data_IF_472817828625
#
_entry.id   IF_472817828625
#
_cell.length_a   1.000
_cell.length_b   1.000
_cell.length_c   1.000
_cell.angle_alpha   90.00
_cell.angle_beta   90.00
_cell.angle_gamma   90.00
#
_symmetry.space_group_name_H-M   'P 1'
#
loop_
_entity.id
_entity.type
_entity.pdbx_description
1 polymer ?
#
# COMPACT_ATOMS: atom_id res chain seq x y z
N UNK A 1 10.24 1.00 -16.41
CA UNK A 1 9.36 0.61 -16.07
C UNK A 1 8.01 1.19 -16.61
N UNK A 2 7.65 2.36 -16.67
CA UNK A 2 6.59 3.11 -16.67
C UNK A 2 6.40 3.18 -18.68
N UNK A 3 7.31 3.02 -18.91
CA UNK A 3 7.20 2.66 -21.17
C UNK A 3 7.16 1.54 -21.37
N UNK A 4 6.90 0.52 -19.91
CA UNK A 4 6.37 -0.64 -20.73
C UNK A 4 5.08 -1.43 -20.23
N UNK A 5 4.64 -1.18 -19.07
CA UNK A 5 3.44 -1.55 -17.53
C UNK A 5 2.75 0.08 -17.19
N UNK A 6 1.55 0.06 -17.11
CA UNK A 6 1.01 0.84 -16.12
C UNK A 6 1.37 1.22 -14.62
N UNK A 7 2.37 2.08 -14.24
CA UNK A 7 2.78 1.82 -13.10
C UNK A 7 1.83 3.21 -11.89
N UNK A 8 1.32 2.67 -10.84
CA UNK A 8 0.38 3.35 -9.76
C UNK A 8 1.18 3.60 -8.48
N UNK A 9 1.25 4.82 -8.55
CA UNK A 9 2.24 5.44 -7.06
C UNK A 9 1.61 5.67 -6.31
N UNK A 10 1.12 5.43 -5.09
CA UNK A 10 0.48 6.15 -3.65
C UNK A 10 1.70 6.45 -2.67
N UNK A 11 1.42 7.59 -2.33
CA UNK A 11 2.63 8.40 -1.60
C UNK A 11 2.89 7.81 0.16
N UNK A 12 3.17 7.48 0.74
CA UNK A 12 4.27 7.25 1.68
C UNK A 12 4.42 8.68 3.01
N UNK A 13 4.35 8.06 3.77
CA UNK A 13 5.05 8.87 4.92
C UNK A 13 6.19 10.01 4.50
N UNK A 14 7.29 9.48 4.26
CA UNK A 14 8.02 9.98 3.40
C UNK A 14 8.03 11.38 2.88
N UNK A 15 7.37 10.67 1.59
CA UNK A 15 6.87 11.83 0.64
C UNK A 15 6.36 12.68 0.80
N UNK A 16 5.29 12.33 2.24
CA UNK A 16 4.57 13.52 2.42
C UNK A 16 5.12 14.57 3.42
N UNK A 17 5.77 14.22 4.12
CA UNK A 17 7.16 14.65 4.86
C UNK A 17 7.57 15.85 4.01
N UNK A 18 8.12 15.33 2.92
CA UNK A 18 8.96 16.00 2.41
C UNK A 18 7.90 17.37 1.31
N UNK A 19 6.70 17.07 0.67
CA UNK A 19 6.02 17.64 0.19
C UNK A 19 5.66 18.76 1.78
N UNK A 20 5.31 18.83 2.75
CA UNK A 20 5.03 19.42 4.30
C UNK A 20 6.20 19.97 4.78
N UNK A 21 7.81 20.05 4.29
CA UNK A 21 8.80 20.91 4.72
C UNK A 21 9.12 21.99 3.73
N UNK A 22 8.86 23.11 4.44
CA UNK A 22 9.70 24.21 3.06
C UNK A 22 11.14 23.83 2.36
N UNK A 23 11.80 23.04 3.01
CA UNK A 23 13.37 22.70 2.83
C UNK A 23 13.31 21.90 1.47
N UNK A 24 12.58 20.70 1.50
CA UNK A 24 12.23 19.86 0.69
C UNK A 24 11.55 19.83 -0.52
N UNK A 25 10.45 20.78 -0.32
CA UNK A 25 9.35 20.90 -1.40
C UNK A 25 9.72 21.18 -2.53
N UNK A 26 10.58 21.88 -2.75
CA UNK A 26 10.71 22.17 -4.00
C UNK A 26 11.26 20.92 -5.06
N UNK A 27 12.57 20.14 -4.34
CA UNK A 27 13.02 19.06 -4.67
C UNK A 27 11.99 18.07 -4.48
N UNK A 28 10.84 18.09 -3.98
CA UNK A 28 9.84 16.99 -4.61
C UNK A 28 8.69 17.21 -5.43
N UNK A 29 8.56 18.27 -5.18
CA UNK A 29 7.84 18.92 -7.05
C UNK A 29 8.39 18.32 -7.90
N UNK A 30 9.97 18.90 -8.20
CA UNK A 30 10.65 18.48 -9.28
C UNK A 30 10.99 16.86 -9.64
N UNK A 31 10.55 16.03 -8.36
CA UNK A 31 10.66 14.70 -8.36
C UNK A 31 9.42 13.63 -9.08
N UNK A 32 8.63 14.80 -8.27
CA UNK A 32 7.05 14.44 -8.28
C UNK A 32 6.53 14.54 -10.17
N UNK A 33 6.99 15.73 -10.63
CA UNK A 33 7.09 16.00 -12.05
C UNK A 33 8.09 14.80 -12.86
N UNK A 34 8.67 15.08 -12.58
CA UNK A 34 9.74 13.89 -13.55
C UNK A 34 9.09 12.56 -13.49
N UNK A 35 8.49 11.79 -12.40
CA UNK A 35 7.79 10.32 -12.91
C UNK A 35 6.74 10.33 -12.86
N UNK A 36 5.95 11.21 -13.19
CA UNK A 36 4.28 11.78 -14.01
C UNK A 36 4.89 12.44 -15.29
N UNK A 37 6.27 12.47 -16.13
CA UNK A 37 6.57 12.69 -17.59
C UNK A 37 7.29 11.58 -17.79
N UNK A 38 7.87 10.43 -16.88
CA UNK A 38 7.89 9.18 -17.10
C UNK A 38 6.93 8.24 -17.16
N UNK A 39 5.24 8.81 -17.13
CA UNK A 39 3.98 7.97 -17.62
C UNK A 39 4.01 6.99 -16.07
N UNK A 40 4.73 7.51 -14.87
CA UNK A 40 3.57 7.11 -14.24
C UNK A 40 2.56 7.67 -13.08
N UNK A 41 1.15 6.85 -12.99
CA UNK A 41 -0.05 7.47 -12.29
C UNK A 41 0.17 7.38 -10.88
N UNK A 42 0.25 8.74 -10.78
CA UNK A 42 0.49 9.30 -9.06
C UNK A 42 -0.68 9.86 -8.48
N UNK A 43 -1.51 8.59 -7.81
CA UNK A 43 -2.25 8.76 -6.91
C UNK A 43 -2.47 9.85 -5.63
N UNK A 44 -2.54 10.74 -5.33
CA UNK A 44 -2.99 11.77 -4.13
C UNK A 44 -4.11 11.66 -3.69
N UNK A 45 -4.63 11.38 -3.05
CA UNK A 45 -6.51 10.87 -2.35
C UNK A 45 -6.98 11.41 -3.60
N UNK A 46 -7.04 10.13 -4.75
CA UNK A 46 -7.90 10.05 -5.85
C UNK A 46 -7.76 8.77 -6.35
N UNK A 47 -8.57 8.11 -7.19
CA UNK A 47 -8.69 7.42 -8.29
C UNK A 47 -8.48 7.11 -9.98
N UNK A 48 -8.19 5.73 -10.25
CA UNK A 48 -8.16 5.90 -11.62
C UNK A 48 -8.41 4.67 -11.93
N UNK A 49 -9.38 4.51 -13.28
CA UNK A 49 -10.19 3.45 -13.77
C UNK A 49 -9.15 2.88 -15.03
N UNK A 50 -8.96 1.43 -14.85
CA UNK A 50 -8.40 1.54 -16.24
C UNK A 50 -8.61 -0.21 -16.24
N UNK A 51 -8.31 -0.32 -17.68
CA UNK A 51 -8.84 -1.76 -18.29
C UNK A 51 -7.06 -2.87 -18.67
N UNK A 52 -7.26 -3.55 -18.08
CA UNK A 52 -6.23 -4.51 -18.06
C UNK A 52 -6.28 -5.91 -18.20
N UNK A 53 -5.90 -6.62 -19.50
CA UNK A 53 -6.00 -7.62 -19.72
C UNK A 53 -7.64 -8.05 -19.95
N UNK A 54 -8.30 -7.16 -20.74
CA UNK A 54 -9.67 -6.64 -20.72
C UNK A 54 -10.57 -6.75 -19.51
N UNK A 55 -10.19 -6.99 -18.50
CA UNK A 55 -10.39 -6.65 -16.88
C UNK A 55 -10.67 -5.31 -16.59
N UNK A 56 -11.32 -4.25 -15.72
CA UNK A 56 -12.23 -3.48 -15.34
C UNK A 56 -11.23 -3.61 -14.20
N UNK A 57 -10.16 -2.29 -13.93
CA UNK A 57 -9.98 -2.24 -12.33
C UNK A 57 -10.24 -0.77 -12.14
N UNK A 58 -10.58 -0.25 -10.87
CA UNK A 58 -10.20 1.01 -10.02
C UNK A 58 -9.04 0.95 -8.74
N UNK A 59 -8.16 1.79 -9.75
CA UNK A 59 -7.00 1.82 -8.58
C UNK A 59 -7.13 2.94 -7.61
N UNK A 60 -6.82 3.44 -6.44
CA UNK A 60 -7.31 3.84 -4.90
C UNK A 60 -6.00 4.22 -4.57
N UNK A 61 -5.63 5.90 -4.97
CA UNK A 61 -4.52 6.21 -3.60
C UNK A 61 -4.57 6.70 -2.77
N UNK A 62 -4.29 5.94 -1.23
CA UNK A 62 -4.58 7.18 0.09
C UNK A 62 -3.33 7.51 0.34
N UNK A 63 -3.58 8.87 0.41
CA UNK A 63 -2.41 9.79 1.56
C UNK A 63 -2.83 10.32 2.66
N UNK A 64 -2.68 9.58 3.67
CA UNK A 64 -3.13 9.88 4.78
C UNK A 64 -2.06 10.96 6.13
N UNK A 65 -2.85 12.67 6.10
CA UNK A 65 -2.34 12.88 7.42
C UNK A 65 -1.08 12.17 8.11
N UNK A 66 0.02 13.40 8.08
CA UNK A 66 1.09 12.71 9.59
C UNK A 66 0.76 12.25 10.86
N UNK A 67 -0.14 13.03 10.63
CA UNK A 67 -0.95 12.55 12.24
C UNK A 67 -0.97 11.12 12.09
N UNK A 68 -1.76 10.22 11.18
CA UNK A 68 -1.76 9.31 11.30
C UNK A 68 -0.72 8.09 11.70
N UNK A 69 0.96 8.64 11.15
CA UNK A 69 2.12 8.13 11.53
C UNK A 69 2.49 8.16 12.64
N UNK A 70 1.97 9.09 13.86
CA UNK A 70 2.30 9.62 15.23
C UNK A 70 2.68 8.19 16.12
N UNK A 71 3.51 8.66 16.94
CA UNK A 71 3.92 7.67 17.95
C UNK A 71 3.70 8.23 19.37
N UNK A 72 3.06 7.45 20.39
CA UNK A 72 2.74 6.32 19.90
C UNK A 72 1.55 6.38 19.44
N UNK A 73 0.50 7.33 19.61
CA UNK A 73 -0.89 7.31 19.31
C UNK A 73 -0.79 7.64 17.65
N UNK A 74 -2.13 7.36 17.11
CA UNK A 74 -2.51 8.22 16.10
C UNK A 74 -3.77 8.31 15.96
N UNK A 75 -4.64 9.01 15.13
CA UNK A 75 -5.98 8.82 14.69
C UNK A 75 -6.44 7.65 14.70
N UNK A 76 -7.94 7.36 14.94
CA UNK A 76 -8.66 5.87 14.40
C UNK A 76 -8.96 6.45 12.76
N UNK A 77 -8.71 6.00 12.32
CA UNK A 77 -9.55 5.84 10.70
C UNK A 77 -10.93 4.97 10.37
N UNK A 78 -11.50 6.08 9.96
CA UNK A 78 -12.65 5.08 9.79
C UNK A 78 -13.60 5.43 7.92
N UNK A 79 -13.80 4.55 7.82
CA UNK A 79 -14.41 4.42 6.67
C UNK A 79 -15.15 5.84 5.60
N UNK A 80 -15.95 6.38 6.76
CA UNK A 80 -16.34 7.61 6.06
C UNK A 80 -15.43 8.69 6.17
N UNK A 81 -14.17 8.84 6.41
CA UNK A 81 -12.73 9.54 6.48
C UNK A 81 -12.12 9.03 4.97
N UNK A 82 -12.32 7.35 4.27
CA UNK A 82 -11.74 7.22 3.32
C UNK A 82 -12.62 7.78 2.50
N UNK A 83 -14.30 7.62 2.84
CA UNK A 83 -14.96 8.02 1.54
C UNK A 83 -14.62 9.31 1.11
N UNK A 84 -14.27 10.25 2.00
CA UNK A 84 -14.08 11.55 1.77
C UNK A 84 -12.90 12.37 0.86
N UNK A 85 -11.73 11.20 1.18
CA UNK A 85 -10.50 11.43 0.69
C UNK A 85 -10.40 10.88 -0.35
N UNK A 86 -10.95 9.72 -0.62
CA UNK A 86 -10.75 8.83 -2.03
C UNK A 86 -11.93 8.26 -2.70
N UNK A 87 -13.20 8.94 -2.34
CA UNK A 87 -14.51 8.43 -2.69
C UNK A 87 -14.88 7.31 -2.41
N UNK A 88 -15.91 6.45 -2.76
CA UNK A 88 -16.32 5.14 -2.19
C UNK A 88 -15.85 4.16 -3.69
N UNK A 89 -15.63 3.08 -2.77
CA UNK A 89 -15.38 1.61 -4.20
C UNK A 89 -16.43 1.47 -4.65
N UNK A 90 -16.17 1.15 -6.30
CA UNK A 90 -17.63 0.97 -7.44
C UNK A 90 -17.97 -0.52 -6.66
N UNK A 91 -18.71 -0.92 -7.19
CA UNK A 91 -19.04 -2.35 -8.19
C UNK A 91 -18.34 -2.82 -9.15
N UNK A 92 -18.03 -2.22 -9.88
CA UNK A 92 -17.96 -2.49 -11.28
C UNK A 92 -16.32 -2.66 -11.53
N UNK A 93 -15.44 -3.60 -11.69
CA UNK A 93 -14.40 -4.38 -11.64
C UNK A 93 -13.52 -4.25 -10.49
N UNK A 94 -12.17 -4.51 -10.23
CA UNK A 94 -11.69 -5.01 -9.24
C UNK A 94 -11.16 -3.67 -8.89
N UNK A 95 -11.62 -3.86 -7.25
CA UNK A 95 -11.07 -1.98 -6.42
C UNK A 95 -9.68 -2.47 -6.04
N UNK A 96 -8.98 -1.94 -6.60
CA UNK A 96 -7.75 -1.58 -5.56
C UNK A 96 -6.90 -0.49 -4.90
N UNK A 97 -6.70 -0.94 -3.56
CA UNK A 97 -6.16 0.08 -2.87
C UNK A 97 -4.82 0.53 -2.31
N UNK A 98 -4.31 1.73 -2.78
CA UNK A 98 -2.71 1.55 -2.18
C UNK A 98 -2.64 2.32 -1.01
N UNK A 99 -2.52 1.66 0.07
CA UNK A 99 -2.43 2.20 1.52
C UNK A 99 -1.12 2.26 2.07
N UNK A 100 -0.64 3.11 1.84
CA UNK A 100 0.92 2.65 3.04
C UNK A 100 0.81 2.45 3.71
N UNK A 101 -0.02 2.68 4.79
CA UNK A 101 0.49 2.20 6.16
C UNK A 101 -0.81 1.00 6.52
N UNK A 102 -0.45 -0.25 7.05
CA UNK A 102 -1.58 -1.25 7.23
C UNK A 102 -1.76 -1.22 8.70
N UNK A 103 -1.55 -0.34 9.69
CA UNK A 103 -1.89 -0.64 10.73
C UNK A 103 -3.70 -0.12 10.39
N UNK A 104 -4.11 -0.14 9.72
CA UNK A 104 -5.45 0.55 9.16
C UNK A 104 -6.00 -0.31 8.54
N UNK A 105 -5.46 -1.74 7.81
CA UNK A 105 -6.24 -2.51 7.48
C UNK A 105 -6.97 -3.23 7.66
N UNK A 106 -7.79 -3.28 8.93
CA UNK A 106 -9.32 -3.57 9.01
C UNK A 106 -9.89 -2.29 8.40
N UNK A 107 -10.16 -1.18 8.38
CA UNK A 107 -10.83 -0.38 8.53
C UNK A 107 -10.36 -0.44 6.54
N UNK A 108 -9.41 -0.73 5.60
CA UNK A 108 -9.43 -1.27 4.38
C UNK A 108 -10.36 -2.32 4.41
N UNK A 109 -10.39 -3.14 4.85
CA UNK A 109 -11.29 -4.15 4.37
C UNK A 109 -12.88 -3.41 4.44
N UNK A 110 -13.00 -2.61 5.66
CA UNK A 110 -14.44 -2.68 5.83
C UNK A 110 -14.50 -1.19 5.32
N UNK A 111 -13.98 -1.11 4.19
CA UNK A 111 -14.55 -0.16 3.18
C UNK A 111 -14.86 -0.80 2.07
N UNK A 112 -14.30 -1.62 1.92
CA UNK A 112 -14.93 -2.64 0.63
C UNK A 112 -13.36 -2.66 -0.92
N UNK A 113 -12.48 -2.28 -0.25
CA UNK A 113 -11.38 -2.89 -1.11
C UNK A 113 -11.00 -4.52 -1.71
N UNK A 114 -11.01 -4.90 -2.98
CA UNK A 114 -10.87 -6.45 -3.02
C UNK A 114 -9.31 -6.46 -2.73
N UNK A 115 -8.57 -5.79 -3.28
CA UNK A 115 -7.11 -5.80 -3.29
C UNK A 115 -6.77 -4.68 -2.32
N UNK A 116 -5.43 -5.06 -1.23
CA UNK A 116 -5.04 -3.81 -0.68
C UNK A 116 -3.33 -3.72 -0.82
N UNK A 117 -2.73 -3.14 -1.36
CA UNK A 117 -1.13 -2.41 -1.03
C UNK A 117 -0.65 -2.26 -0.49
N UNK A 118 0.30 -2.62 0.74
CA UNK A 118 0.85 -1.65 1.81
C UNK A 118 2.47 -1.99 2.10
N UNK A 119 3.28 -1.12 2.65
CA UNK A 119 4.04 -1.40 3.26
C UNK A 119 4.85 -0.82 4.63
N UNK A 120 5.15 0.21 4.69
CA UNK A 120 5.44 0.77 5.78
C UNK A 120 6.39 0.18 6.93
N UNK A 121 5.78 -1.09 7.22
CA UNK A 121 6.64 -1.92 8.48
C UNK A 121 7.95 -2.31 7.89
N UNK A 122 8.14 -2.57 6.38
CA UNK A 122 9.33 -3.18 6.39
C UNK A 122 9.83 -4.28 7.01
N UNK A 123 8.68 -5.56 7.29
CA UNK A 123 8.41 -7.10 7.64
C UNK A 123 9.20 -6.56 9.36
N UNK A 124 9.02 -5.48 10.04
CA UNK A 124 9.44 -5.31 11.58
C UNK A 124 11.12 -5.55 11.81
N UNK A 125 11.78 -5.18 11.51
CA UNK A 125 13.24 -5.32 11.51
C UNK A 125 13.69 -6.67 12.01
N UNK A 126 12.89 -7.50 12.82
CA UNK A 126 13.46 -8.33 13.01
C UNK A 126 12.11 -9.53 12.46
N UNK A 127 11.89 -10.34 11.34
CA UNK A 127 10.77 -11.18 11.12
C UNK A 127 11.27 -12.83 12.22
N UNK A 128 9.89 -12.72 12.62
CA UNK A 128 9.44 -14.11 13.26
C UNK A 128 8.99 -14.74 12.55
N UNK A 129 8.16 -14.83 11.48
CA UNK A 129 7.40 -15.69 10.57
C UNK A 129 7.03 -14.82 8.98
N UNK A 130 6.08 -15.52 8.67
CA UNK A 130 5.79 -15.16 7.27
C UNK A 130 4.55 -13.96 7.70
N UNK A 131 3.96 -13.68 8.97
CA UNK A 131 3.16 -12.70 8.78
C UNK A 131 3.29 -11.67 10.19
N UNK A 132 4.51 -12.23 10.41
CA UNK A 132 4.32 -11.58 12.39
C UNK A 132 6.44 -10.70 12.20
N UNK A 133 6.50 -9.92 12.22
CA UNK A 133 7.36 -8.81 12.83
C UNK A 133 7.40 -8.43 13.94
N UNK A 134 8.73 -7.79 14.70
CA UNK A 134 8.43 -7.95 16.16
C UNK A 134 8.79 -6.28 16.60
N UNK A 135 8.29 -5.44 15.50
CA UNK A 135 8.20 -4.04 15.93
C UNK A 135 8.08 -3.07 14.26
N UNK A 136 7.10 -2.12 14.47
CA UNK A 136 6.59 -1.37 13.50
C UNK A 136 7.18 0.21 13.94
N UNK A 137 7.37 0.85 12.81
CA UNK A 137 7.84 1.99 12.46
C UNK A 137 7.39 3.11 13.86
N UNK A 138 5.86 2.12 14.09
CA UNK A 138 5.29 3.37 15.31
C UNK A 138 5.45 2.76 16.78
N UNK A 139 6.86 1.68 17.00
CA UNK A 139 6.81 1.23 18.17
C UNK A 139 5.80 0.12 18.40
N UNK A 140 4.82 -0.57 17.46
CA UNK A 140 3.76 -1.29 18.01
C UNK A 140 4.57 -2.96 18.27
N UNK A 141 4.69 -3.44 19.27
CA UNK A 141 5.56 -4.56 19.37
C UNK A 141 4.34 -5.67 19.11
N UNK A 142 5.04 -6.56 17.92
CA UNK A 142 3.64 -7.73 17.14
C UNK A 142 2.92 -6.91 16.74
N UNK A 143 2.84 -5.89 15.74
CA UNK A 143 1.88 -5.48 14.97
C UNK A 143 1.61 -6.22 13.67
N UNK A 144 -0.27 -5.81 14.13
CA UNK A 144 -1.08 -6.91 12.83
C UNK A 144 -0.98 -6.21 11.80
N UNK A 145 -0.70 -6.79 11.05
CA UNK A 145 -0.76 -6.83 9.46
C UNK A 145 0.79 -6.40 9.21
N UNK A 146 1.49 -6.98 9.91
CA UNK A 146 3.15 -6.79 9.40
C UNK A 146 3.75 -6.86 8.46
N UNK A 147 3.47 -8.14 7.65
CA UNK A 147 4.31 -8.72 6.31
C UNK A 147 3.27 -9.79 5.58
N UNK A 148 3.16 -9.66 4.88
CA UNK A 148 2.73 -11.54 3.86
C UNK A 148 1.35 -11.10 3.15
N UNK A 149 0.65 -11.48 3.27
CA UNK A 149 -0.95 -11.67 2.53
C UNK A 149 -1.88 -12.06 4.30
N UNK A 150 -2.76 -10.61 4.04
CA UNK A 150 -3.71 -11.41 5.06
C UNK A 150 -5.25 -11.77 3.78
N UNK A 151 -6.32 -11.90 4.53
CA UNK A 151 -7.56 -12.04 3.63
C UNK A 151 -8.63 -11.98 4.49
N UNK A 152 -10.00 -11.31 4.37
CA UNK A 152 -10.87 -11.30 5.00
C UNK A 152 -12.24 -11.67 3.80
N UNK A 153 -12.74 -12.80 3.80
CA UNK A 153 -13.65 -13.46 2.60
C UNK A 153 -12.72 -13.37 1.66
N UNK A 154 -13.05 -12.96 0.18
CA UNK A 154 -12.22 -12.58 -0.65
C UNK A 154 -11.75 -11.03 -1.09
N UNK A 155 -11.63 -10.51 -0.34
CA UNK A 155 -10.48 -9.33 0.04
C UNK A 155 -9.36 -9.72 0.48
N UNK A 156 -8.00 -9.17 -0.44
CA UNK A 156 -7.22 -9.64 0.29
C UNK A 156 -5.88 -8.37 0.73
N UNK A 157 -5.60 -8.24 1.70
CA UNK A 157 -4.70 -7.21 1.69
C UNK A 157 -2.44 -8.00 1.62
N UNK A 158 -1.79 -7.15 0.79
CA UNK A 158 -0.61 -7.62 0.97
C UNK A 158 0.41 -6.47 1.17
N UNK A 159 1.19 -7.13 2.19
CA UNK A 159 1.68 -6.05 3.14
C UNK A 159 3.26 -6.57 2.83
N UNK A 160 4.32 -5.87 2.03
CA UNK A 160 5.64 -5.99 1.20
C UNK A 160 6.20 -5.15 2.49
N UNK A 161 7.71 -6.32 2.76
CA UNK A 161 8.91 -6.08 3.35
C UNK A 161 9.41 -4.72 2.68
N UNK A 162 9.19 -4.53 1.35
CA UNK A 162 9.90 -3.65 0.37
C UNK A 162 11.43 -3.86 0.39
N UNK A 163 12.02 -2.83 -0.44
CA UNK A 163 13.40 -2.64 -1.11
C UNK A 163 13.96 -1.94 0.28
N UNK A 164 13.40 -0.86 1.05
CA UNK A 164 14.34 0.46 1.66
C UNK A 164 14.61 -0.60 3.18
N UNK A 165 15.21 0.29 3.48
CA UNK A 165 15.78 0.48 5.09
C UNK A 165 14.89 0.79 6.32
N UNK A 166 14.82 0.70 7.69
CA UNK A 166 14.00 1.01 8.53
C UNK A 166 15.00 2.45 8.91
N UNK A 167 14.37 3.20 9.92
CA UNK A 167 15.43 3.97 11.20
C UNK A 167 16.00 3.24 11.49
N UNK A 168 16.32 1.93 12.41
CA UNK A 168 18.03 1.50 12.12
C UNK A 168 17.77 0.40 10.55
N UNK A 169 19.20 0.48 9.97
CA UNK A 169 19.26 0.00 9.18
C UNK A 169 20.08 -1.31 9.08
N UNK A 170 19.02 -2.15 9.97
CA UNK A 170 19.07 -3.93 10.76
C UNK A 170 17.93 -4.66 9.87
N UNK A 171 18.16 -5.42 9.16
CA UNK A 171 17.45 -7.04 9.25
C UNK A 171 17.24 -7.73 9.32
N UNK A 172 16.91 -8.71 10.46
CA UNK A 172 17.11 -9.95 10.61
C UNK A 172 15.72 -10.71 10.63
N UNK A 173 16.19 -11.96 9.41
CA UNK A 173 15.63 -12.56 9.38
C UNK A 173 14.24 -12.14 7.85
N UNK A 174 14.32 -10.74 7.29
CA UNK A 174 13.82 -10.36 7.01
C UNK A 174 14.22 -9.36 5.66
N UNK A 175 14.67 -10.63 4.68
CA UNK A 175 15.40 -9.97 3.12
C UNK A 175 14.37 -9.08 2.81
N UNK A 176 15.04 -8.07 1.67
CA UNK A 176 14.64 -7.24 0.77
C UNK A 176 13.35 -7.56 0.04
N UNK A 177 12.19 -7.24 -0.05
CA UNK A 177 11.68 -8.10 -0.98
C UNK A 177 10.25 -7.28 -2.05
N UNK A 178 10.29 -7.68 -3.14
CA UNK A 178 9.14 -7.28 -3.96
C UNK A 178 8.36 -8.53 -4.42
N UNK A 179 7.06 -7.95 -4.60
CA UNK A 179 5.64 -8.87 -4.76
C UNK A 179 5.57 -8.97 -5.63
N UNK A 180 5.43 -10.05 -6.66
CA UNK A 180 4.72 -10.52 -7.49
C UNK A 180 3.24 -10.94 -7.20
N UNK A 181 2.35 -10.70 -7.83
CA UNK A 181 0.37 -10.87 -7.62
C UNK A 181 0.14 -11.06 -8.44
N UNK A 182 -0.04 -12.60 -9.17
CA UNK A 182 -0.87 -12.91 -9.81
C UNK A 182 -2.66 -12.90 -9.35
N UNK A 183 -3.27 -12.13 -10.58
CA UNK A 183 -4.50 -11.93 -10.23
C UNK A 183 -5.34 -12.85 -11.82
N UNK A 184 -6.18 -13.85 -10.92
CA UNK A 184 -6.88 -14.57 -12.08
C UNK A 184 -8.18 -14.45 -12.26
N UNK A 185 -9.34 -14.05 -13.35
CA UNK A 185 -10.63 -14.54 -13.08
C UNK A 185 -10.93 -15.76 -12.28
N UNK A 186 -11.76 -16.38 -11.59
CA UNK A 186 -12.24 -17.20 -11.04
C UNK A 186 -13.06 -18.29 -12.19
N UNK A 187 -13.57 -19.43 -11.87
CA UNK A 187 -13.85 -19.92 -13.08
C UNK A 187 -15.31 -20.23 -12.15
N UNK A 188 -15.52 -19.23 -11.41
CA UNK A 188 -17.08 -18.87 -10.46
C UNK A 188 -17.65 -17.56 -10.60
N UNK A 189 -16.98 -16.58 -10.64
CA UNK A 189 -17.08 -14.98 -10.97
C UNK A 189 -16.35 -14.57 -9.33
N UNK A 190 -15.27 -15.55 -8.69
CA UNK A 190 -14.84 -15.82 -7.54
C UNK A 190 -13.01 -15.39 -7.93
N UNK A 191 -11.98 -14.30 -7.20
CA UNK A 191 -10.50 -14.62 -8.09
C UNK A 191 -10.48 -16.02 -7.04
N UNK A 192 -10.10 -16.60 -7.96
CA UNK A 192 -8.56 -17.23 -7.09
C UNK A 192 -6.91 -16.86 -6.88
N UNK A 193 -6.19 -17.45 -6.14
CA UNK A 193 -5.05 -17.04 -6.28
C UNK A 193 -3.86 -18.29 -6.63
N UNK A 194 -2.63 -18.03 -7.04
CA UNK A 194 -1.50 -18.88 -6.88
C UNK A 194 -0.76 -17.86 -6.49
N UNK A 195 0.02 -18.16 -5.52
CA UNK A 195 1.29 -17.67 -5.39
C UNK A 195 2.81 -18.11 -6.02
N UNK A 196 3.27 -17.39 -6.44
CA UNK A 196 4.73 -17.75 -6.59
C UNK A 196 5.96 -17.02 -6.02
N UNK A 197 7.09 -17.64 -5.35
CA UNK A 197 8.13 -17.39 -4.05
C UNK A 197 9.10 -17.53 -5.28
N UNK A 198 9.27 -15.73 -5.64
CA UNK A 198 10.47 -15.70 -6.67
C UNK A 198 11.54 -15.19 -5.61
N UNK A 199 12.90 -15.98 -5.39
CA UNK A 199 13.74 -15.80 -4.69
C UNK A 199 14.76 -14.89 -5.02
#
# INVERSE_FOLDING_TARGET
LAREFPVYYALGNHEYKMCMDEKFRESYRTYEKHIKESGVHVLRNAHEYAILGGESFCFFGLELPIEYYRKPKSPKLDTGTMDVLIGNPGKNGMQVLIAHNPKYGKTYFDWGADMIVSGHYHGGVVRLSEHHGLSSPQYLVLPPFCCGDFHKGNQHMFVSAGMGEHTIPLRIHNPRELLVIDVKPSENGKMRKQYGDIC
#
